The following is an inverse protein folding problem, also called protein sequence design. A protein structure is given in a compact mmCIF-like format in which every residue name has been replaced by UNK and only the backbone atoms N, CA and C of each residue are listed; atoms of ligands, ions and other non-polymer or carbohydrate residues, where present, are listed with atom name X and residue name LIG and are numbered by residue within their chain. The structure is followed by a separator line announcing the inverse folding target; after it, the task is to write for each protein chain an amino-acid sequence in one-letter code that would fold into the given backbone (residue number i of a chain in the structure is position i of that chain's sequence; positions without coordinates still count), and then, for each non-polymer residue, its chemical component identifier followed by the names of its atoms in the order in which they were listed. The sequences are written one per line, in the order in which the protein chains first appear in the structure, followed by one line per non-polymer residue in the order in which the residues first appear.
data_IF_536144127201
#
_entry.id   IF_536144127201
#
_cell.length_a   1.000
_cell.length_b   1.000
_cell.length_c   1.000
_cell.angle_alpha   90.00
_cell.angle_beta   90.00
_cell.angle_gamma   90.00
#
_symmetry.space_group_name_H-M   'P 1'
#
loop_
_entity.id
_entity.type
_entity.pdbx_description
1 polymer ?
#
# COMPACT_ATOMS: atom_id res chain seq x y z
N UNK A 1 -15.02 -18.32 1.76
CA UNK A 1 -15.41 -17.06 1.43
C UNK A 1 -15.56 -15.86 2.55
N UNK A 2 -14.85 -15.34 3.45
CA UNK A 2 -15.21 -14.11 4.48
C UNK A 2 -15.98 -12.91 4.22
N UNK A 3 -16.05 -12.57 2.54
CA UNK A 3 -17.26 -11.58 2.36
C UNK A 3 -17.91 -12.35 1.46
N UNK A 4 -18.56 -11.49 0.83
CA UNK A 4 -19.90 -11.78 -0.22
C UNK A 4 -18.97 -11.55 -1.51
N UNK A 5 -19.37 -12.33 -2.73
CA UNK A 5 -18.39 -12.57 -3.65
C UNK A 5 -18.59 -11.03 -4.28
N UNK A 6 -19.07 -10.39 -4.76
CA UNK A 6 -19.34 -8.72 -5.10
C UNK A 6 -18.45 -8.10 -4.28
N UNK A 7 -18.63 -8.14 -3.15
CA UNK A 7 -17.09 -7.56 -1.98
C UNK A 7 -15.87 -7.19 -2.77
N UNK A 8 -15.81 -8.99 -2.14
CA UNK A 8 -14.18 -9.42 -2.89
C UNK A 8 -13.64 -9.34 -4.02
N UNK A 9 -14.44 -8.86 -5.02
CA UNK A 9 -14.39 -8.81 -5.96
C UNK A 9 -14.48 -7.21 -6.39
N UNK A 10 -14.71 -6.45 -5.87
CA UNK A 10 -15.03 -4.92 -5.68
C UNK A 10 -13.26 -4.55 -5.15
N UNK A 11 -12.58 -5.12 -3.68
CA UNK A 11 -11.75 -4.99 -3.01
C UNK A 11 -10.06 -5.78 -4.06
N UNK A 12 -10.20 -6.87 -4.67
CA UNK A 12 -9.43 -7.23 -5.83
C UNK A 12 -9.49 -6.52 -6.42
N UNK A 13 -10.43 -6.04 -7.48
CA UNK A 13 -10.67 -4.60 -8.56
C UNK A 13 -9.37 -3.80 -7.89
N UNK A 14 -9.77 -3.61 -6.78
CA UNK A 14 -9.50 -1.93 -6.19
C UNK A 14 -7.78 -2.41 -5.86
N UNK A 15 -7.23 -3.67 -5.40
CA UNK A 15 -5.47 -4.10 -4.99
C UNK A 15 -5.03 -3.86 -6.48
N UNK A 16 -5.92 -4.35 -7.52
CA UNK A 16 -5.31 -4.91 -9.22
C UNK A 16 -5.11 -3.35 -9.24
N UNK A 17 -5.90 -2.69 -9.17
CA UNK A 17 -5.96 -1.53 -10.12
C UNK A 17 -4.77 -0.29 -9.27
N UNK A 18 -4.33 -0.26 -7.77
CA UNK A 18 -3.57 -0.24 -7.18
C UNK A 18 -2.06 -0.36 -7.69
N UNK A 19 -1.85 -1.71 -7.84
CA UNK A 19 -0.59 -2.55 -8.29
C UNK A 19 -0.71 -1.74 -9.58
N UNK A 20 -1.73 -1.41 -10.95
CA UNK A 20 -1.13 -0.91 -12.24
C UNK A 20 -0.93 0.49 -12.00
N UNK A 21 -1.69 1.50 -11.13
CA UNK A 21 -1.00 2.85 -11.01
C UNK A 21 -0.06 2.49 -10.21
N UNK A 22 0.46 1.78 -9.30
CA UNK A 22 1.83 1.85 -9.34
C UNK A 22 2.95 1.72 -9.71
N UNK A 23 2.83 0.39 -10.70
CA UNK A 23 4.11 0.30 -11.96
C UNK A 23 3.63 1.63 -12.93
N UNK A 24 2.62 2.29 -13.50
CA UNK A 24 2.48 3.17 -13.91
C UNK A 24 3.40 4.69 -13.02
N UNK A 25 3.29 4.99 -12.04
CA UNK A 25 3.89 6.19 -11.65
C UNK A 25 5.69 5.51 -10.77
N UNK A 26 5.71 4.28 -10.93
CA UNK A 26 7.24 3.94 -11.02
C UNK A 26 7.83 3.90 -12.52
N UNK A 27 6.73 3.42 -13.30
CA UNK A 27 7.58 3.79 -14.78
C UNK A 27 7.69 5.45 -14.85
N UNK A 28 7.10 6.18 -14.59
CA UNK A 28 7.44 7.48 -14.85
C UNK A 28 8.72 8.12 -14.52
N UNK A 29 9.12 7.49 -13.42
CA UNK A 29 10.07 7.87 -12.53
C UNK A 29 11.34 7.23 -13.08
N UNK A 30 11.62 5.99 -13.83
CA UNK A 30 12.77 5.83 -14.46
C UNK A 30 13.36 6.44 -14.98
N UNK A 31 14.89 6.63 -15.14
CA UNK A 31 15.64 7.64 -15.73
C UNK A 31 15.74 6.94 -17.20
N UNK A 32 15.85 7.75 -17.89
CA UNK A 32 15.69 8.18 -19.42
C UNK A 32 16.73 7.56 -20.32
N UNK A 33 17.84 6.93 -19.13
CA UNK A 33 18.78 6.06 -19.74
C UNK A 33 19.15 5.15 -19.38
N UNK A 34 17.91 4.23 -19.24
CA UNK A 34 18.01 3.03 -18.75
C UNK A 34 18.24 1.88 -20.33
N UNK A 35 19.63 2.47 -20.73
CA UNK A 35 19.76 1.58 -22.35
C UNK A 35 20.63 0.07 -21.47
N UNK A 36 20.53 -0.66 -21.61
CA UNK A 36 21.26 -2.17 -21.27
C UNK A 36 22.95 -1.51 -22.17
N UNK A 37 23.77 -1.59 -21.54
CA UNK A 37 24.78 -1.68 -21.72
C UNK A 37 25.80 -3.38 -21.22
N UNK A 38 25.72 -3.91 -22.19
CA UNK A 38 26.13 -5.36 -21.47
C UNK A 38 27.54 -5.14 -20.43
N UNK A 39 27.62 -6.51 -19.94
CA UNK A 39 28.74 -7.65 -19.41
C UNK A 39 29.28 -6.78 -18.09
N UNK A 40 29.31 -5.43 -17.80
CA UNK A 40 29.95 -5.04 -16.56
C UNK A 40 28.91 -4.36 -15.93
N UNK A 41 28.45 -4.80 -14.94
CA UNK A 41 27.73 -4.47 -13.49
C UNK A 41 27.46 -3.10 -12.86
N UNK A 42 28.17 -2.08 -13.72
CA UNK A 42 27.73 -0.43 -13.18
C UNK A 42 26.94 0.12 -13.50
N UNK A 43 26.16 0.59 -12.86
CA UNK A 43 25.56 1.71 -14.24
C UNK A 43 25.59 2.80 -13.28
N UNK A 44 26.34 3.61 -13.79
CA UNK A 44 26.44 5.01 -13.43
C UNK A 44 25.69 6.17 -13.73
N UNK A 45 24.14 6.47 -13.77
CA UNK A 45 23.73 7.42 -14.59
C UNK A 45 22.41 7.30 -13.65
N UNK A 46 22.15 7.67 -12.56
CA UNK A 46 20.61 7.24 -11.56
C UNK A 46 20.00 8.48 -11.22
N UNK A 47 20.03 9.21 -12.19
CA UNK A 47 19.01 10.53 -12.17
C UNK A 47 17.65 10.30 -12.54
N UNK A 48 16.71 9.63 -11.63
CA UNK A 48 16.03 9.44 -10.73
C UNK A 48 15.16 10.83 -10.67
N UNK A 49 13.97 11.19 -11.56
CA UNK A 49 13.56 12.91 -11.21
C UNK A 49 11.99 12.63 -10.26
N UNK A 50 12.71 12.41 -8.93
CA UNK A 50 11.47 11.82 -8.21
C UNK A 50 11.82 13.84 -7.19
N UNK A 51 10.34 14.39 -7.21
CA UNK A 51 10.18 15.35 -6.53
C UNK A 51 10.42 15.81 -5.25
N UNK A 52 10.34 17.07 -4.40
CA UNK A 52 10.32 16.91 -2.96
C UNK A 52 11.19 16.60 -2.66
N UNK A 53 12.86 16.59 -3.29
CA UNK A 53 14.01 15.93 -2.55
C UNK A 53 13.96 14.75 -2.35
N UNK A 54 13.14 13.87 -2.81
CA UNK A 54 12.67 12.05 -2.77
C UNK A 54 14.01 11.67 -3.82
N UNK A 55 15.05 12.46 -4.19
CA UNK A 55 15.78 12.04 -5.24
C UNK A 55 16.57 11.02 -4.53
N UNK A 56 16.91 9.74 -4.65
CA UNK A 56 17.76 9.36 -4.13
C UNK A 56 19.68 9.39 -4.08
N UNK A 57 20.07 9.32 -2.76
CA UNK A 57 21.50 9.63 -2.79
C UNK A 57 22.73 9.02 -3.64
N UNK A 58 23.57 9.85 -4.48
CA UNK A 58 24.47 9.03 -5.23
C UNK A 58 25.57 7.80 -4.61
N UNK A 59 25.42 7.96 -3.21
CA UNK A 59 26.72 7.50 -2.02
C UNK A 59 26.14 6.28 -1.99
N UNK A 60 24.79 6.01 -2.04
CA UNK A 60 23.63 4.89 -0.88
C UNK A 60 24.11 3.44 -2.44
N UNK A 61 24.35 2.53 -1.86
CA UNK A 61 24.69 0.99 -2.33
C UNK A 61 23.07 0.22 -2.09
N UNK A 62 22.59 -0.62 -2.81
CA UNK A 62 21.34 -0.60 -2.61
C UNK A 62 21.35 -1.93 -1.64
N UNK A 63 22.49 -2.67 -1.21
CA UNK A 63 23.15 -2.89 0.08
C UNK A 63 22.79 -2.72 1.70
N UNK A 64 23.44 -0.82 1.71
CA UNK A 64 23.39 -0.31 2.73
C UNK A 64 22.09 0.43 2.86
N UNK A 65 21.39 0.65 1.78
CA UNK A 65 20.13 0.99 1.73
C UNK A 65 19.33 0.13 2.61
N UNK A 66 19.02 -0.65 2.38
CA UNK A 66 18.14 -1.93 2.42
C UNK A 66 18.25 -2.09 4.27
N UNK A 67 19.49 -1.80 5.16
CA UNK A 67 19.81 -1.99 5.94
C UNK A 67 18.88 -1.24 6.81
N UNK A 68 18.92 -0.08 6.58
CA UNK A 68 19.09 1.49 6.57
C UNK A 68 17.73 1.30 6.73
N UNK A 69 16.96 0.88 5.48
CA UNK A 69 15.39 0.59 5.74
C UNK A 69 14.96 0.13 6.62
N UNK A 70 15.46 -1.32 7.24
CA UNK A 70 14.49 -2.16 7.89
C UNK A 70 15.08 -1.54 9.49
N UNK A 71 15.95 -0.40 9.85
CA UNK A 71 16.37 0.17 10.83
C UNK A 71 15.22 0.48 11.07
N UNK A 72 14.89 1.61 9.75
CA UNK A 72 14.16 3.11 9.67
C UNK A 72 12.42 1.76 10.31
N UNK A 73 11.97 1.20 9.45
CA UNK A 73 11.03 0.41 9.50
C UNK A 73 10.98 0.10 10.91
N UNK A 74 11.61 -0.66 11.46
CA UNK A 74 11.60 -1.03 13.30
C UNK A 74 11.56 0.01 13.78
N UNK A 75 12.31 1.49 13.81
CA UNK A 75 11.97 2.45 14.07
C UNK A 75 10.91 2.83 14.35
N UNK A 76 10.20 3.07 13.30
CA UNK A 76 9.05 3.75 12.93
C UNK A 76 7.85 3.15 13.29
N UNK A 77 7.67 1.69 13.44
CA UNK A 77 6.41 0.52 13.69
C UNK A 77 6.76 0.82 15.44
N UNK A 78 7.86 0.98 15.80
CA UNK A 78 7.89 0.95 17.73
C UNK A 78 7.36 2.26 18.09
N UNK A 79 7.89 3.35 17.15
CA UNK A 79 7.84 4.66 17.55
C UNK A 79 6.17 5.00 17.41
N UNK A 80 4.90 4.43 16.25
CA UNK A 80 3.89 4.34 16.35
C UNK A 80 3.46 3.51 17.19
N UNK A 81 3.55 2.44 17.97
CA UNK A 81 3.43 1.85 19.78
C UNK A 81 3.68 2.55 20.75
N UNK A 82 4.83 3.27 20.37
CA UNK A 82 4.91 4.35 22.05
C UNK A 82 4.12 5.12 21.68
N UNK A 83 3.80 5.93 20.76
CA UNK A 83 2.71 7.19 20.36
C UNK A 83 1.34 6.63 20.80
N UNK A 84 0.54 5.53 20.46
CA UNK A 84 -0.44 4.76 20.83
C UNK A 84 -0.38 4.75 22.21
N UNK A 85 0.86 4.14 22.91
CA UNK A 85 0.68 4.13 24.08
C UNK A 85 0.30 5.24 25.08
N UNK A 86 1.06 6.11 24.46
CA UNK A 86 0.89 7.54 25.05
C UNK A 86 -0.35 8.84 24.59
N UNK A 87 -1.25 7.52 23.87
CA UNK A 87 -2.45 8.41 23.54
C UNK A 87 -2.72 9.64 22.45
N UNK A 88 -0.86 9.66 21.83
CA UNK A 88 -1.27 11.01 21.03
C UNK A 88 -1.65 11.11 19.71
N UNK A 89 -3.67 10.99 19.86
CA UNK A 89 -3.71 11.12 18.28
C UNK A 89 -3.66 12.15 17.64
N UNK A 90 -3.21 13.18 17.90
CA UNK A 90 -2.69 14.63 17.36
C UNK A 90 -1.81 14.33 16.42
N UNK A 91 -0.77 14.21 17.22
CA UNK A 91 0.68 13.80 16.65
C UNK A 91 0.55 12.80 15.44
N UNK A 92 -0.20 11.77 15.79
CA UNK A 92 -0.40 10.44 14.50
C UNK A 92 -1.35 11.14 13.57
N UNK A 93 -1.96 12.15 13.89
CA UNK A 93 -3.56 12.51 12.78
C UNK A 93 -2.01 13.54 11.91
N UNK A 94 -1.21 14.22 12.50
CA UNK A 94 -0.64 15.57 11.80
C UNK A 94 0.15 14.30 10.91
N UNK A 95 1.12 13.43 11.33
CA UNK A 95 2.19 12.80 10.88
C UNK A 95 1.66 11.96 10.01
N UNK A 96 0.68 11.20 10.07
CA UNK A 96 -0.33 10.59 8.50
C UNK A 96 -0.78 11.54 7.89
N UNK A 97 -0.93 13.16 8.11
CA UNK A 97 -1.53 13.87 7.24
C UNK A 97 -0.22 14.57 6.41
N UNK A 98 0.54 14.10 6.74
CA UNK A 98 1.91 14.36 5.89
C UNK A 98 2.15 13.55 5.17
N UNK A 99 2.56 12.25 5.47
CA UNK A 99 2.62 11.15 4.98
C UNK A 99 1.48 10.64 3.59
N UNK A 100 0.59 11.46 3.97
CA UNK A 100 -0.59 11.37 2.45
C UNK A 100 -0.20 12.65 1.32
N UNK A 101 -0.35 13.55 2.29
CA UNK A 101 0.72 14.95 0.86
C UNK A 101 1.24 14.25 0.62
N UNK A 102 2.79 14.08 0.81
CA UNK A 102 3.64 13.27 -0.26
C UNK A 102 3.26 11.66 -0.92
N UNK A 103 2.30 11.71 -0.35
CA UNK A 103 2.47 10.03 -1.22
C UNK A 103 1.36 10.45 -2.18
N UNK A 104 0.07 11.30 -1.93
CA UNK A 104 -0.46 12.04 -3.21
C UNK A 104 0.05 12.77 -4.27
N UNK A 105 0.79 13.72 -3.52
CA UNK A 105 1.83 14.37 -4.29
C UNK A 105 3.19 13.50 -5.54
N UNK A 106 3.85 12.33 -5.05
CA UNK A 106 4.57 11.93 -5.69
C UNK A 106 3.54 11.15 -6.62
N UNK A 107 2.26 10.37 -6.87
CA UNK A 107 1.77 9.75 -7.51
C UNK A 107 1.03 10.94 -8.79
N UNK A 108 0.54 11.95 -7.69
CA UNK A 108 -0.40 13.13 -8.83
C UNK A 108 0.98 13.94 -9.85
N UNK A 109 2.20 13.55 -9.46
CA UNK A 109 3.54 14.12 -10.11
C UNK A 109 3.84 13.41 -11.54
N UNK A 110 3.62 12.42 -10.78
CA UNK A 110 4.05 11.28 -12.40
C UNK A 110 2.76 11.41 -13.36
N UNK A 111 1.55 11.42 -12.78
CA UNK A 111 0.58 11.70 -13.92
C UNK A 111 0.86 13.08 -14.88
N UNK A 112 0.90 14.11 -14.15
CA UNK A 112 1.24 15.49 -14.72
C UNK A 112 2.61 15.75 -15.26
N UNK A 113 3.52 14.75 -15.39
CA UNK A 113 4.82 14.62 -15.80
C UNK A 113 5.07 16.16 -17.18
N UNK A 114 3.92 16.33 -17.91
CA UNK A 114 4.17 16.66 -19.16
C UNK A 114 4.33 18.54 -19.01
N UNK A 115 3.53 18.59 -17.54
CA UNK A 115 2.99 19.97 -17.10
C UNK A 115 3.93 20.79 -16.19
N UNK A 116 4.45 21.69 -16.63
CA UNK A 116 5.42 22.86 -16.36
C UNK A 116 5.10 23.31 -14.58
N UNK A 117 5.72 23.23 -13.76
CA UNK A 117 5.30 23.25 -12.71
C UNK A 117 4.59 22.02 -11.55
N UNK A 118 4.87 20.45 -12.40
CA UNK A 118 4.11 19.33 -11.92
C UNK A 118 4.05 19.05 -10.18
N UNK A 119 5.06 19.41 -10.12
CA UNK A 119 5.07 19.38 -8.56
C UNK A 119 4.41 20.73 -7.68
N UNK A 120 4.27 21.19 -8.16
CA UNK A 120 3.70 22.49 -6.76
C UNK A 120 2.14 22.05 -7.49
N UNK A 121 2.00 21.77 -8.58
CA UNK A 121 0.06 21.67 -8.66
C UNK A 121 -0.17 20.38 -7.48
N UNK A 122 0.76 19.33 -8.00
CA UNK A 122 0.74 17.67 -7.21
C UNK A 122 0.54 18.42 -5.72
N UNK A 123 1.34 19.01 -5.27
CA UNK A 123 0.99 19.44 -3.41
C UNK A 123 -0.09 20.47 -3.71
N UNK A 124 -0.67 21.15 -4.54
CA UNK A 124 -1.80 21.89 -4.26
C UNK A 124 -3.28 21.29 -4.50
N UNK A 125 -2.97 19.89 -4.83
CA UNK A 125 -4.19 19.41 -5.13
C UNK A 125 -3.74 18.66 -4.11
N UNK A 126 -3.03 17.55 -3.60
CA UNK A 126 -2.57 16.85 -2.22
C UNK A 126 -3.27 17.12 -1.57
N UNK A 127 -3.50 18.81 -0.79
CA UNK A 127 -3.33 19.14 0.32
C UNK A 127 -5.03 19.26 1.02
N UNK A 128 -5.78 19.41 -0.06
CA UNK A 128 -7.30 19.31 -0.13
C UNK A 128 -7.35 18.07 -0.15
N UNK A 129 -6.78 17.07 -0.90
CA UNK A 129 -7.32 15.71 -0.94
C UNK A 129 -6.78 14.83 0.74
N UNK A 130 -5.73 15.21 1.24
CA UNK A 130 -5.50 15.17 2.38
C UNK A 130 -6.18 15.83 3.69
N UNK A 131 -6.51 16.63 3.41
CA UNK A 131 -7.35 16.87 4.60
C UNK A 131 -8.53 16.80 4.53
N UNK A 132 -9.48 16.14 3.38
CA UNK A 132 -10.68 15.80 3.49
C UNK A 132 -10.45 14.21 4.00
N UNK A 133 -9.19 13.45 3.43
CA UNK A 133 -8.67 12.00 4.06
C UNK A 133 -8.93 11.96 5.54
N UNK A 134 -8.43 13.08 6.34
CA UNK A 134 -7.64 12.79 7.54
C UNK A 134 -8.84 13.57 8.50
N UNK A 135 -9.37 14.86 7.73
CA UNK A 135 -10.57 14.95 8.72
C UNK A 135 -11.74 15.21 8.50
N UNK A 136 -12.50 14.95 7.67
CA UNK A 136 -13.60 14.45 6.78
C UNK A 136 -13.92 12.68 6.89
N UNK A 137 -14.59 12.18 7.16
CA UNK A 137 -14.99 10.70 7.61
C UNK A 137 -15.84 10.40 6.05
N UNK A 138 -15.43 10.27 4.74
CA UNK A 138 -15.55 10.19 4.14
C UNK A 138 -15.32 8.48 3.07
N UNK A 139 -15.99 7.28 3.06
CA UNK A 139 -14.86 6.24 2.68
C UNK A 139 -14.58 6.64 0.95
N UNK A 140 -15.63 7.01 -0.04
CA UNK A 140 -15.22 7.18 -1.15
C UNK A 140 -14.04 8.26 -1.39
N UNK A 141 -14.09 9.04 -0.94
CA UNK A 141 -12.53 9.95 -0.91
C UNK A 141 -11.34 8.77 0.01
N UNK A 142 -11.71 8.26 1.01
CA UNK A 142 -10.64 7.28 1.62
C UNK A 142 -10.18 6.54 0.53
N UNK A 143 -10.84 5.99 -0.04
CA UNK A 143 -10.17 4.65 -0.55
C UNK A 143 -9.87 5.26 -2.23
N UNK A 144 -10.35 6.40 -2.90
CA UNK A 144 -10.00 6.97 -3.73
C UNK A 144 -8.19 7.87 -3.80
N UNK A 145 -7.74 8.21 -2.47
CA UNK A 145 -6.68 8.43 -1.79
C UNK A 145 -5.94 7.78 -1.54
N UNK A 146 -6.25 7.00 -1.01
CA UNK A 146 -5.30 5.19 -1.10
C UNK A 146 -4.78 4.42 -2.09
N UNK A 147 -5.64 4.70 -3.37
CA UNK A 147 -4.96 4.09 -4.54
C UNK A 147 -3.96 5.37 -5.05
N UNK A 148 -3.84 6.39 -4.38
CA UNK A 148 -2.70 7.36 -5.04
C UNK A 148 -1.95 7.46 -4.14
N UNK A 149 -2.26 7.24 -2.81
CA UNK A 149 -1.36 7.11 -1.92
C UNK A 149 0.33 6.06 -1.48
N UNK A 150 -0.72 5.03 -1.81
CA UNK A 150 0.72 3.42 -2.26
C UNK A 150 1.56 3.58 -3.32
N UNK A 151 1.22 4.03 -4.79
CA UNK A 151 1.82 4.58 -5.95
C UNK A 151 2.92 5.05 -5.24
N UNK A 152 2.79 6.81 -4.70
CA UNK A 152 3.85 7.83 -4.25
C UNK A 152 4.26 7.43 -3.52
N UNK A 153 4.14 6.67 -2.38
CA UNK A 153 5.08 5.87 -1.56
C UNK A 153 5.76 4.64 -1.71
N UNK A 154 5.60 3.88 -2.45
CA UNK A 154 6.47 2.62 -3.45
C UNK A 154 7.41 3.23 -4.26
N UNK A 155 6.99 4.58 -5.18
CA UNK A 155 8.01 4.88 -6.18
C UNK A 155 9.17 5.72 -5.37
N UNK A 156 9.05 5.44 -4.18
CA UNK A 156 10.29 6.48 -3.23
C UNK A 156 11.31 5.63 -2.58
N UNK A 157 10.69 4.03 -2.73
CA UNK A 157 11.90 2.86 -2.30
C UNK A 157 12.44 2.27 -3.93
N UNK A 158 11.55 2.08 -4.47
CA UNK A 158 11.76 1.60 -6.33
C UNK A 158 13.53 2.10 -5.64
N UNK A 159 14.00 3.06 -6.32
CA UNK A 159 15.13 3.17 -6.30
C UNK A 159 16.01 3.25 -5.78
N UNK A 160 15.96 2.74 -3.98
CA UNK A 160 16.63 2.34 -3.23
C UNK A 160 17.06 1.09 -3.11
N UNK A 161 16.15 0.02 -3.60
CA UNK A 161 16.46 -1.18 -3.14
C UNK A 161 16.37 -2.47 -4.71
N UNK A 162 17.44 -3.35 -4.07
CA UNK A 162 17.81 -4.56 -5.18
C UNK A 162 16.33 -5.22 -5.27
N UNK A 163 15.86 -6.10 -6.54
CA UNK A 163 15.06 -6.88 -6.51
C UNK A 163 15.70 -8.31 -5.37
N UNK A 164 16.57 -8.24 -4.78
CA UNK A 164 16.73 -9.53 -3.64
C UNK A 164 16.59 -8.84 -2.59
N UNK A 165 17.15 -7.49 -2.10
CA UNK A 165 16.43 -6.72 -0.88
C UNK A 165 15.24 -6.55 -0.92
N UNK A 166 14.23 -6.63 -1.69
CA UNK A 166 12.91 -6.31 -1.75
C UNK A 166 12.54 -8.07 -1.18
N UNK A 167 12.80 -9.36 -1.99
CA UNK A 167 12.49 -10.31 -1.47
C UNK A 167 13.00 -10.53 0.01
N UNK A 168 14.27 -10.23 0.24
CA UNK A 168 14.48 -10.18 2.28
C UNK A 168 12.89 -9.47 2.44
N UNK A 169 12.90 -8.37 2.09
CA UNK A 169 12.05 -7.55 2.69
C UNK A 169 10.64 -7.98 3.01
N UNK A 170 9.76 -8.76 2.19
CA UNK A 170 8.97 -9.33 2.05
C UNK A 170 8.64 -10.75 2.97
N UNK A 171 9.95 -11.17 2.82
CA UNK A 171 10.10 -12.03 3.97
C UNK A 171 10.38 -12.06 5.31
N UNK A 172 10.96 -11.07 5.61
CA UNK A 172 10.86 -10.15 6.92
C UNK A 172 9.31 -9.91 7.60
N UNK A 173 8.86 -9.41 6.82
CA UNK A 173 7.78 -8.69 6.94
C UNK A 173 6.21 -9.72 7.04
N UNK A 174 6.29 -10.58 6.36
CA UNK A 174 5.75 -11.74 6.02
C UNK A 174 5.46 -12.61 7.28
N UNK A 175 7.09 -12.86 8.05
CA UNK A 175 6.92 -13.53 9.01
C UNK A 175 6.34 -12.32 10.05
N UNK A 176 7.06 -11.48 10.04
CA UNK A 176 6.13 -10.28 11.53
C UNK A 176 4.78 -10.58 11.43
N UNK A 177 3.93 -10.72 9.77
CA UNK A 177 2.17 -10.25 10.14
C UNK A 177 1.68 -11.62 10.54
N UNK A 178 2.79 -12.61 10.19
CA UNK A 178 2.10 -14.10 10.87
C UNK A 178 2.18 -14.22 12.19
N UNK A 179 3.74 -13.50 12.48
CA UNK A 179 3.60 -13.53 14.48
C UNK A 179 2.43 -12.26 14.84
N UNK A 180 2.21 -11.10 14.53
CA UNK A 180 1.57 -10.51 14.89
C UNK A 180 0.29 -10.81 14.25
N UNK A 181 -0.24 -11.39 13.87
CA UNK A 181 -1.88 -11.96 13.95
C UNK A 181 -2.23 -12.84 14.49
N UNK A 182 -1.46 -13.94 14.34
CA UNK A 182 -1.81 -15.17 15.13
C UNK A 182 -0.94 -15.21 16.16
N UNK A 183 0.05 -14.78 16.80
CA UNK A 183 0.58 -14.88 18.40
C UNK A 183 0.07 -13.60 18.90
N UNK A 184 0.61 -12.24 18.81
CA UNK A 184 0.46 -11.30 19.49
C UNK A 184 -0.66 -10.49 19.50
N UNK A 185 -1.59 -10.61 18.52
CA UNK A 185 -2.64 -9.74 17.87
C UNK A 185 -2.30 -8.26 18.24
N UNK A 186 -1.07 -7.74 18.38
CA UNK A 186 -1.07 -5.88 18.48
C UNK A 186 -1.45 -5.50 17.19
N UNK A 187 -1.23 -5.75 16.19
CA UNK A 187 -1.55 -5.33 14.77
C UNK A 187 -2.99 -5.22 14.50
N UNK A 188 -4.30 -6.05 15.20
CA UNK A 188 -5.58 -5.88 15.17
C UNK A 188 -6.21 -5.02 16.52
N UNK A 189 -4.98 -4.83 17.52
CA UNK A 189 -5.48 -3.36 18.51
C UNK A 189 -4.89 -2.81 17.62
N UNK A 190 -4.06 -2.33 17.09
CA UNK A 190 -3.38 -0.93 16.09
C UNK A 190 -4.35 -0.39 15.34
N UNK A 191 -5.29 -1.69 14.42
CA UNK A 191 -5.93 -1.49 13.26
C UNK A 191 -7.25 -0.70 14.00
N UNK A 192 -7.66 -1.37 15.15
CA UNK A 192 -8.98 -0.79 16.08
C UNK A 192 -8.45 0.68 16.61
N UNK A 193 -7.36 0.69 17.25
CA UNK A 193 -7.01 2.51 17.57
C UNK A 193 -7.24 3.13 16.70
N UNK A 194 -6.42 3.09 15.37
CA UNK A 194 -6.29 3.83 14.29
C UNK A 194 -7.80 4.18 13.61
N UNK A 195 -8.42 3.30 13.82
CA UNK A 195 -9.99 3.40 13.46
C UNK A 195 -11.01 4.46 14.07
N UNK A 196 -10.62 3.56 15.40
CA UNK A 196 -11.93 4.14 16.58
C UNK A 196 -10.99 5.76 17.26
N UNK A 197 -10.31 5.92 17.20
CA UNK A 197 -9.05 6.91 18.24
C UNK A 197 -8.77 7.92 17.36
N UNK A 198 -7.74 7.80 16.47
CA UNK A 198 -7.20 8.68 15.55
C UNK A 198 -8.15 9.12 14.47
N UNK A 199 -9.08 7.92 13.69
CA UNK A 199 -10.14 7.93 12.75
C UNK A 199 -8.84 8.36 11.49
N UNK A 200 -7.79 7.60 11.63
CA UNK A 200 -7.11 7.65 10.27
C UNK A 200 -6.64 5.85 10.23
N UNK A 201 -7.32 5.63 8.87
CA UNK A 201 -6.39 4.09 9.02
C UNK A 201 -5.80 3.75 7.55
N UNK A 202 -4.46 3.57 7.34
CA UNK A 202 -3.78 2.81 5.93
C UNK A 202 -4.59 1.78 5.34
N UNK A 203 -5.80 1.89 4.52
CA UNK A 203 -6.00 0.55 3.86
C UNK A 203 -6.95 0.65 3.35
N UNK A 204 -7.70 -0.16 2.39
CA UNK A 204 -9.16 -0.23 1.99
C UNK A 204 -10.17 -0.99 2.43
N UNK A 205 -11.56 0.08 2.60
CA UNK A 205 -12.58 0.30 3.36
C UNK A 205 -13.97 -0.43 2.23
N UNK A 206 -14.58 -1.73 2.40
CA UNK A 206 -15.74 -1.56 1.26
C UNK A 206 -16.94 -1.61 2.77
N UNK A 207 -17.43 -0.73 2.94
CA UNK A 207 -18.64 -1.21 3.92
C UNK A 207 -19.43 -2.54 3.01
N UNK A 208 -20.03 -3.31 4.01
CA UNK A 208 -21.33 -4.34 3.28
C UNK A 208 -22.14 -4.00 4.51
N UNK A 209 -23.23 -4.39 4.19
CA UNK A 209 -24.33 -4.93 5.24
C UNK A 209 -24.81 -6.32 4.95
N UNK A 210 -24.50 -7.41 5.95
CA UNK A 210 -24.89 -8.68 5.76
C UNK A 210 -26.40 -8.99 5.16
N UNK A 211 -26.73 -9.74 4.58
CA UNK A 211 -27.91 -10.52 4.28
C UNK A 211 -29.10 -10.07 5.23
N UNK A 212 -28.53 -10.64 6.59
CA UNK A 212 -29.54 -10.42 7.50
C UNK A 212 -29.82 -9.04 8.03
N UNK A 213 -28.99 -8.24 7.66
CA UNK A 213 -29.51 -6.88 7.89
C UNK A 213 -30.01 -5.84 7.03
N UNK A 214 -29.49 -6.33 5.86
CA UNK A 214 -30.58 -5.78 4.85
C UNK A 214 -31.71 -5.93 4.64
N UNK A 215 -32.77 -7.47 5.36
CA UNK A 215 -33.93 -7.98 5.27
C UNK A 215 -34.20 -6.60 6.60
N UNK A 216 -33.64 -6.73 7.68
CA UNK A 216 -34.15 -6.23 8.66
C UNK A 216 -34.16 -4.53 8.24
N UNK A 217 -33.34 -4.35 7.34
CA UNK A 217 -33.64 -2.54 6.71
C UNK A 217 -34.87 -2.57 5.78
N UNK A 218 -35.05 -3.70 5.25
CA UNK A 218 -36.33 -3.86 4.39
C UNK A 218 -37.72 -3.32 5.16
N UNK A 219 -37.33 -4.76 6.01
CA UNK A 219 -39.16 -4.15 7.34
C UNK A 219 -38.52 -3.04 7.85
N UNK A 220 -37.76 -2.44 8.18
CA UNK A 220 -37.55 -1.18 8.84
C UNK A 220 -38.03 0.19 8.53
N UNK A 221 -38.56 0.23 7.30
CA UNK A 221 -39.38 1.63 6.19
C UNK A 221 -40.19 1.70 7.56
N UNK A 222 -40.55 1.74 8.55
CA UNK A 222 -41.36 2.17 9.09
C UNK A 222 -41.50 2.59 11.00
N UNK A 223 -40.48 2.25 11.27
CA UNK A 223 -40.05 2.22 12.78
C UNK A 223 -39.13 3.22 13.31
N UNK A 224 -38.62 4.08 13.74
CA UNK A 224 -37.91 5.20 14.91
C UNK A 224 -37.11 4.82 15.54
N UNK A 225 -37.05 3.42 15.33
CA UNK A 225 -35.62 3.07 16.74
C UNK A 225 -34.09 3.36 15.96
N UNK A 226 -33.41 3.96 16.61
CA UNK A 226 -31.92 4.52 16.46
C UNK A 226 -31.37 3.31 17.30
N UNK A 227 -31.23 2.13 17.06
CA UNK A 227 -30.08 1.54 17.70
C UNK A 227 -29.00 1.37 16.05
N UNK A 228 -28.24 1.56 16.46
CA UNK A 228 -26.70 1.90 15.83
C UNK A 228 -26.27 0.64 15.03
N UNK A 229 -27.05 0.78 13.84
CA UNK A 229 -26.68 -0.79 13.22
C UNK A 229 -25.06 -1.29 12.89
N UNK A 230 -24.87 -2.21 13.11
CA UNK A 230 -23.10 -3.12 13.14
C UNK A 230 -22.68 -3.43 11.55
N UNK A 231 -22.81 -1.99 10.50
CA UNK A 231 -22.57 -2.06 9.66
C UNK A 231 -20.52 -2.83 9.21
N UNK A 232 -20.70 -3.96 8.69
CA UNK A 232 -19.48 -5.10 8.88
C UNK A 232 -18.73 -4.63 7.73
N UNK A 233 -17.26 -4.29 8.13
CA UNK A 233 -16.21 -3.02 7.01
C UNK A 233 -15.84 -4.34 6.29
N UNK A 234 -14.89 -4.63 5.45
CA UNK A 234 -14.03 -5.63 4.48
C UNK A 234 -13.20 -4.27 4.34
N UNK A 235 -11.62 -4.99 5.47
CA UNK A 235 -10.38 -4.09 5.48
C UNK A 235 -9.47 -4.58 4.65
N UNK A 236 -8.68 -4.32 3.69
CA UNK A 236 -7.18 -4.27 2.86
C UNK A 236 -6.07 -3.58 3.75
N UNK A 237 -4.90 -4.11 3.94
CA UNK A 237 -4.11 -3.18 4.89
C UNK A 237 -3.18 -2.50 3.59
N UNK A 238 -2.63 -1.43 4.25
CA UNK A 238 -2.04 -0.56 3.18
C UNK A 238 -0.41 -1.01 3.04
N UNK A 239 0.18 -2.01 3.78
CA UNK A 239 1.15 -2.68 3.67
C UNK A 239 1.37 -3.63 2.64
N UNK A 240 -0.11 -4.40 2.98
CA UNK A 240 -0.69 -5.76 2.12
C UNK A 240 -0.14 -4.90 0.29
N UNK A 241 -0.55 -3.99 0.25
CA UNK A 241 -0.58 -3.46 -1.31
C UNK A 241 0.67 -2.56 -1.19
N UNK A 242 1.29 -2.12 -0.62
CA UNK A 242 2.49 -1.63 -1.17
C UNK A 242 3.40 -2.04 -1.28
N UNK A 243 3.72 -3.15 -0.56
CA UNK A 243 5.37 -4.14 -0.62
C UNK A 243 5.01 -5.13 -1.94
N UNK A 244 4.25 -5.35 -2.53
CA UNK A 244 4.21 -6.24 -3.66
C UNK A 244 4.41 -5.38 -4.93
N UNK A 245 3.62 -3.72 -4.68
CA UNK A 245 3.74 -2.73 -5.41
C UNK A 245 5.45 -2.08 -5.73
N UNK A 246 6.17 -2.43 -4.63
CA UNK A 246 7.27 -1.99 -4.64
C UNK A 246 8.22 -2.89 -5.18
N UNK A 247 7.89 -4.49 -4.91
CA UNK A 247 8.77 -5.46 -5.92
C UNK A 247 8.65 -5.14 -7.89
N UNK A 248 6.84 -5.32 -7.85
CA UNK A 248 6.81 -5.18 -9.08
C UNK A 248 7.39 -3.75 -9.56
N UNK A 249 7.74 -2.47 -9.03
CA UNK A 249 8.07 -1.38 -9.54
C UNK A 249 9.75 -1.39 -9.54
N UNK A 250 10.61 -2.21 -8.56
CA UNK A 250 11.82 -2.67 -8.59
C UNK A 250 12.25 -3.53 -10.04
N UNK A 251 11.16 -4.77 -9.95
CA UNK A 251 11.10 -5.67 -11.10
C UNK A 251 10.90 -5.00 -12.32
N UNK A 252 9.95 -3.97 -12.53
CA UNK A 252 9.95 -2.98 -13.81
C UNK A 252 11.20 -2.18 -14.22
N UNK A 253 11.73 -1.29 -13.09
CA UNK A 253 13.54 -0.77 -13.13
C UNK A 253 14.53 -1.90 -14.14
N UNK A 254 14.41 -3.19 -13.62
CA UNK A 254 15.48 -4.23 -14.29
C UNK A 254 15.30 -5.01 -15.33
N UNK A 255 14.17 -5.32 -15.17
CA UNK A 255 13.44 -6.53 -16.14
C UNK A 255 12.62 -6.56 -17.60
N UNK A 256 11.71 -4.82 -16.64
CA UNK A 256 10.95 -4.57 -17.95
C UNK A 256 9.45 -4.54 -17.49
N UNK A 257 8.60 -4.09 -18.13
CA UNK A 257 6.79 -4.05 -18.01
C UNK A 257 6.51 -5.26 -17.87
N UNK A 258 6.83 -6.29 -18.58
CA UNK A 258 6.11 -7.96 -18.92
C UNK A 258 6.40 -8.75 -17.62
N UNK A 259 7.35 -8.28 -17.07
CA UNK A 259 7.74 -8.96 -15.66
C UNK A 259 7.01 -8.33 -14.75
N UNK A 260 7.37 -7.30 -14.51
CA UNK A 260 6.45 -6.06 -13.43
C UNK A 260 5.02 -6.53 -13.19
N UNK A 261 4.43 -6.61 -14.50
CA UNK A 261 2.47 -7.30 -14.40
C UNK A 261 2.65 -8.56 -13.80
N UNK A 262 3.87 -9.43 -14.26
CA UNK A 262 3.22 -10.75 -14.01
C UNK A 262 3.54 -10.63 -12.19
N UNK A 263 4.63 -9.75 -11.60
CA UNK A 263 4.18 -9.79 -9.99
C UNK A 263 2.89 -9.11 -9.50
N UNK A 264 2.70 -8.15 -10.03
CA UNK A 264 0.81 -7.51 -9.91
C UNK A 264 -0.08 -8.67 -10.15
N UNK A 265 -0.25 -9.77 -10.84
CA UNK A 265 -0.94 -10.62 -11.21
C UNK A 265 -0.83 -12.34 -9.90
N UNK A 266 0.75 -12.01 -10.07
CA UNK A 266 0.81 -13.22 -8.68
C UNK A 266 0.13 -12.73 -7.97
N UNK A 267 0.55 -11.21 -6.98
CA UNK A 267 0.04 -11.33 -5.95
C UNK A 267 -1.81 -11.15 -5.77
N UNK A 268 -2.18 -10.77 -6.90
CA UNK A 268 -3.76 -10.92 -7.01
C UNK A 268 -4.23 -12.26 -7.08
N UNK A 269 -3.38 -12.84 -7.35
CA UNK A 269 -3.90 -14.39 -7.38
C UNK A 269 -3.34 -14.93 -6.27
N UNK A 270 -2.87 -14.47 -5.05
CA UNK A 270 -2.57 -15.22 -3.91
C UNK A 270 -3.38 -14.42 -2.80
N UNK A 271 -3.66 -13.04 -3.19
CA UNK A 271 -5.11 -12.55 -2.31
C UNK A 271 -6.47 -12.98 -2.86
N UNK A 272 -6.41 -13.54 -4.06
CA UNK A 272 -8.14 -13.96 -4.33
C UNK A 272 -7.63 -15.43 -3.70
N UNK A 273 -6.71 -16.27 -3.65
CA UNK A 273 -6.57 -17.58 -3.06
C UNK A 273 -7.21 -17.43 -1.17
N UNK A 274 -6.42 -16.06 -1.01
CA UNK A 274 -6.54 -15.95 0.65
C UNK A 274 -8.11 -15.54 0.50
N UNK A 275 -9.15 -14.93 0.05
CA UNK A 275 -10.00 -14.40 0.50
C UNK A 275 -10.99 -15.69 0.00
N UNK A 276 -10.94 -16.78 -0.87
CA UNK A 276 -11.47 -17.51 -1.49
C UNK A 276 -11.37 -18.59 -0.02
N UNK A 277 -10.19 -19.17 0.64
CA UNK A 277 -10.35 -20.05 2.14
C UNK A 277 -10.62 -19.21 3.29
N UNK A 278 -10.37 -17.95 3.32
CA UNK A 278 -10.61 -17.15 4.24
C UNK A 278 -12.04 -17.34 4.91
N UNK A 279 -12.05 -17.64 6.50
CA UNK A 279 -13.26 -17.92 7.04
C UNK A 279 -13.96 -16.47 7.33
N UNK A 280 -15.18 -16.42 7.65
CA UNK A 280 -16.10 -15.17 8.79
C UNK A 280 -15.48 -15.24 10.01
N UNK A 281 -14.98 -13.96 10.96
CA UNK A 281 -14.74 -13.79 11.96
C UNK A 281 -13.59 -14.22 12.36
N UNK A 282 -12.61 -14.13 11.59
CA UNK A 282 -10.45 -14.62 11.49
C UNK A 282 -10.30 -13.42 10.58
N UNK A 283 -9.00 -13.46 11.50
CA UNK A 283 -7.89 -12.34 11.13
C UNK A 283 -7.33 -13.35 10.32
N UNK A 284 -6.67 -13.19 8.73
CA UNK A 284 -5.44 -13.95 8.37
C UNK A 284 -4.37 -12.80 8.04
N UNK A 285 -3.37 -12.97 8.34
CA UNK A 285 -2.13 -12.76 8.14
C UNK A 285 -2.00 -12.68 6.19
N UNK A 286 -1.78 -11.42 5.74
CA UNK A 286 -2.22 -11.30 4.14
C UNK A 286 -0.79 -11.47 3.84
N UNK A 287 0.24 -11.17 4.49
CA UNK A 287 1.82 -10.63 3.38
C UNK A 287 2.15 -11.78 3.05
N UNK A 288 2.15 -13.15 4.39
CA UNK A 288 2.67 -14.01 3.58
C UNK A 288 2.04 -15.20 2.24
N UNK A 289 1.09 -15.01 2.25
CA UNK A 289 0.22 -15.19 1.07
C UNK A 289 0.49 -14.81 -0.44
N UNK A 290 0.51 -13.07 -0.26
CA UNK A 290 0.90 -12.10 -1.09
C UNK A 290 2.03 -12.52 -1.45
N UNK A 291 3.33 -12.36 -0.49
CA UNK A 291 4.62 -13.02 -0.63
C UNK A 291 5.20 -14.29 -1.52
N UNK A 292 4.59 -15.34 -1.14
CA UNK A 292 4.63 -16.39 -1.98
C UNK A 292 4.04 -16.27 -3.70
N UNK A 293 2.74 -15.41 -3.51
CA UNK A 293 2.28 -15.36 -5.00
C UNK A 293 3.47 -14.15 -5.89
N UNK A 294 3.88 -13.86 -5.46
CA UNK A 294 5.20 -12.28 -5.53
C UNK A 294 6.22 -13.17 -5.60
N UNK A 295 6.63 -14.07 -5.37
CA UNK A 295 8.28 -14.94 -5.34
C UNK A 295 7.53 -16.11 -6.33
N UNK A 296 6.66 -16.56 -6.49
CA UNK A 296 6.12 -17.41 -7.48
C UNK A 296 6.36 -16.77 -9.22
N UNK A 297 6.04 -15.48 -9.16
CA UNK A 297 5.46 -15.11 -10.04
C UNK A 297 6.63 -14.18 -10.94
N UNK A 298 7.87 -13.91 -9.34
CA UNK A 298 9.04 -13.60 -9.63
C UNK A 298 10.17 -14.71 -10.65
N UNK A 299 9.79 -16.20 -9.79
CA UNK A 299 10.65 -16.94 -10.34
C UNK A 299 10.15 -17.59 -11.64
N UNK A 300 8.83 -17.09 -12.30
CA UNK A 300 8.47 -17.33 -14.00
C UNK A 300 8.95 -16.40 -14.42
N UNK A 301 9.10 -14.45 -13.70
CA UNK A 301 9.42 -13.70 -14.13
C UNK A 301 11.17 -13.66 -15.00
N UNK A 302 11.60 -14.42 -14.08
CA UNK A 302 13.20 -14.97 -13.95
C UNK A 302 13.73 -15.65 -15.52
N UNK A 303 12.29 -16.70 -15.35
CA UNK A 303 12.53 -17.75 -16.67
C UNK A 303 12.25 -17.17 -18.22
N UNK A 304 11.64 -16.11 -18.34
CA UNK A 304 11.15 -15.30 -19.53
C UNK A 304 11.72 -13.98 -20.29
#
# INVERSE_FOLDING_TARGET
MKHTKKVTMILLAMFLLAQLIGIFVSFMYLPASAAIKGGSGEINSTDYNLPYGFTPPEDVSPGSATTSIIIALVIAVSLVLVLMKLRAEVVLRVWFFIVIIVGIGLALNAFLFKVPYASLIAIIIALPLAFFKVFKRNIIVHNITELLVYPGIAAVFVPLLSVWSVVLLLVIISIYDMYAVWHAGFMQKMAKYQMEKVKVFPGFFVPYLGKKDRVLLKGRKKSKSKKPMKVSVAILGGGDIVFPMILSGVVLAYMGLAQALLIAIGATIALTYLFYVSEKGKFYPAMPFITVGCLIALGIALLI
#
